data_IF_636207308546
#
_entry.id   IF_636207308546
#
_cell.length_a   1.000
_cell.length_b   1.000
_cell.length_c   1.000
_cell.angle_alpha   90.00
_cell.angle_beta   90.00
_cell.angle_gamma   90.00
#
_symmetry.space_group_name_H-M   'P 1'
#
loop_
_entity.id
_entity.type
_entity.pdbx_description
1 polymer ?
#
# COMPACT_ATOMS: atom_id res chain seq x y z
N UNK A 1 14.14 11.33 -7.47
CA UNK A 1 12.56 11.39 -7.33
C UNK A 1 12.27 12.81 -7.66
N UNK A 2 12.38 13.52 -6.89
CA UNK A 2 11.56 14.70 -6.99
C UNK A 2 12.36 16.02 -7.28
N UNK A 3 13.84 15.53 -8.26
CA UNK A 3 14.37 16.73 -8.44
C UNK A 3 13.97 17.48 -9.49
N UNK A 4 13.24 16.78 -10.54
CA UNK A 4 12.65 17.04 -11.88
C UNK A 4 11.03 17.47 -11.77
N UNK A 5 10.56 17.40 -10.36
CA UNK A 5 9.34 17.47 -10.27
C UNK A 5 8.56 18.72 -10.13
N UNK A 6 7.82 19.16 -10.05
CA UNK A 6 7.37 20.64 -9.87
C UNK A 6 7.01 21.07 -8.33
N UNK A 7 7.36 22.11 -7.73
CA UNK A 7 6.95 22.40 -5.88
C UNK A 7 5.47 21.61 -5.82
N UNK A 8 5.85 21.76 -4.54
CA UNK A 8 4.42 20.99 -4.39
C UNK A 8 4.58 19.33 -3.98
N UNK A 9 5.58 18.84 -5.47
CA UNK A 9 5.45 16.92 -5.27
C UNK A 9 5.96 17.04 -4.46
N UNK A 10 5.35 15.66 -3.39
CA UNK A 10 5.84 14.98 -2.20
C UNK A 10 6.40 13.76 -2.36
N UNK A 11 6.49 13.01 -0.77
CA UNK A 11 6.69 11.42 -0.79
C UNK A 11 7.00 11.56 0.62
N UNK A 12 5.53 10.46 0.67
CA UNK A 12 5.58 10.21 2.52
C UNK A 12 6.40 8.49 2.74
N UNK A 13 7.54 8.07 3.32
CA UNK A 13 8.25 7.33 3.86
C UNK A 13 8.20 6.84 5.23
N UNK A 14 8.34 5.90 5.08
CA UNK A 14 8.84 5.23 7.18
C UNK A 14 10.13 6.03 7.26
N UNK A 15 10.69 6.27 8.36
CA UNK A 15 11.71 7.42 8.86
C UNK A 15 12.67 5.98 9.00
N UNK A 16 13.99 6.52 8.29
CA UNK A 16 15.44 5.53 9.01
C UNK A 16 15.85 6.08 9.68
N UNK A 17 15.33 7.39 10.30
CA UNK A 17 15.73 7.90 11.72
C UNK A 17 15.47 7.86 12.69
N UNK A 18 14.26 7.93 12.30
CA UNK A 18 13.40 7.76 14.01
C UNK A 18 11.96 6.55 13.88
N UNK A 19 12.35 5.51 14.31
CA UNK A 19 11.16 4.50 14.18
C UNK A 19 10.08 4.64 14.76
N UNK A 20 8.92 4.13 13.93
CA UNK A 20 7.84 4.39 13.60
C UNK A 20 7.11 6.05 13.34
N UNK A 21 8.16 6.80 13.09
CA UNK A 21 7.68 7.85 12.40
C UNK A 21 7.71 7.84 10.79
N UNK A 22 7.42 8.95 10.17
CA UNK A 22 6.77 9.09 8.55
C UNK A 22 8.01 10.38 8.39
N UNK A 23 8.95 10.04 7.08
CA UNK A 23 9.77 11.13 6.84
C UNK A 23 8.57 11.37 5.52
N UNK A 24 8.68 13.12 5.74
CA UNK A 24 7.96 13.72 4.54
C UNK A 24 8.80 14.41 3.38
N UNK A 25 9.12 14.01 2.42
CA UNK A 25 10.05 14.66 1.24
C UNK A 25 9.35 16.17 0.65
N UNK A 26 9.09 17.13 0.46
CA UNK A 26 8.55 18.16 -0.20
C UNK A 26 9.65 18.87 -0.83
N UNK A 27 9.00 18.75 -2.68
CA UNK A 27 9.93 19.48 -3.35
C UNK A 27 8.91 21.22 -3.69
N UNK A 28 10.75 22.47 -3.11
CA UNK A 28 9.93 23.24 -2.89
C UNK A 28 10.71 24.45 -4.26
N UNK A 29 10.49 25.42 -4.03
CA UNK A 29 10.33 26.36 -5.72
C UNK A 29 11.70 27.16 -5.19
N UNK A 30 11.99 27.29 -3.90
CA UNK A 30 12.93 28.39 -3.52
C UNK A 30 14.26 27.40 -2.40
N UNK A 31 15.34 27.75 -2.89
CA UNK A 31 16.41 26.88 -1.64
C UNK A 31 15.91 27.93 -0.94
N UNK A 32 16.43 27.85 1.20
CA UNK A 32 16.23 28.49 1.92
C UNK A 32 17.13 30.08 1.78
N UNK A 33 16.73 31.10 2.61
CA UNK A 33 17.42 31.72 2.93
C UNK A 33 18.96 31.53 2.80
N UNK A 34 20.17 32.42 2.65
CA UNK A 34 21.43 32.01 2.58
C UNK A 34 22.08 30.99 1.99
N UNK A 35 21.49 30.21 1.02
CA UNK A 35 21.98 29.08 0.12
C UNK A 35 21.53 29.56 -0.95
N UNK A 36 23.13 29.53 -1.80
CA UNK A 36 23.22 30.40 -3.32
C UNK A 36 22.08 28.79 -4.07
N UNK A 37 21.27 28.87 -5.23
CA UNK A 37 21.14 27.96 -5.59
C UNK A 37 22.49 27.00 -6.39
N UNK A 38 22.40 25.64 -6.48
CA UNK A 38 23.33 25.00 -6.97
C UNK A 38 22.78 23.72 -7.55
N UNK A 39 22.89 22.73 -7.70
CA UNK A 39 22.80 21.98 -8.14
C UNK A 39 21.25 21.42 -8.30
N UNK A 40 20.11 21.75 -7.44
CA UNK A 40 18.74 21.61 -7.11
C UNK A 40 17.93 21.13 -6.26
N UNK A 41 19.47 20.17 -5.43
CA UNK A 41 19.58 19.45 -4.21
C UNK A 41 18.97 20.19 -3.44
N UNK A 42 19.06 21.37 -2.96
CA UNK A 42 18.37 22.35 -2.19
C UNK A 42 16.92 22.52 -2.22
N UNK A 43 16.58 22.13 -3.16
CA UNK A 43 15.30 22.39 -3.41
C UNK A 43 14.09 21.20 -2.89
N UNK A 44 14.85 20.40 -2.27
CA UNK A 44 13.86 19.28 -1.60
C UNK A 44 13.82 19.56 0.01
N UNK A 45 12.66 19.98 0.77
CA UNK A 45 12.65 19.73 2.09
C UNK A 45 11.80 18.59 2.85
N UNK A 46 12.75 18.36 4.21
CA UNK A 46 12.73 17.01 4.67
C UNK A 46 11.96 17.07 5.93
N UNK A 47 10.85 16.45 5.89
CA UNK A 47 10.11 16.93 7.54
C UNK A 47 9.73 15.25 8.44
N UNK A 48 9.85 15.32 9.33
CA UNK A 48 9.31 14.32 10.23
C UNK A 48 8.15 14.32 10.80
N UNK A 49 7.16 13.84 10.60
CA UNK A 49 5.76 13.09 10.68
C UNK A 49 6.18 11.99 11.86
N UNK A 50 5.92 12.90 13.31
CA UNK A 50 5.57 11.83 14.29
C UNK A 50 4.44 10.74 15.06
N UNK A 51 4.22 9.88 15.38
CA UNK A 51 2.72 9.44 15.78
C UNK A 51 2.78 10.08 17.53
N UNK A 52 1.97 9.80 17.55
CA UNK A 52 1.16 10.49 18.54
C UNK A 52 -0.27 10.01 19.25
N UNK A 53 -0.24 10.08 20.48
CA UNK A 53 -1.56 9.27 21.12
C UNK A 53 -2.67 9.51 20.29
N UNK A 54 -2.90 10.54 19.51
CA UNK A 54 -4.17 10.86 18.96
C UNK A 54 -3.88 10.78 17.65
N UNK A 55 -3.15 10.64 17.02
CA UNK A 55 -2.62 10.52 15.42
C UNK A 55 -1.46 10.83 15.39
N UNK A 56 -1.12 11.86 14.02
CA UNK A 56 0.22 12.32 13.72
C UNK A 56 0.31 13.78 13.62
N UNK A 57 1.60 14.34 13.88
CA UNK A 57 1.86 15.65 13.29
C UNK A 57 3.19 15.93 12.95
N UNK A 58 3.99 16.80 12.47
CA UNK A 58 4.92 17.68 11.95
C UNK A 58 5.85 17.73 13.66
N UNK A 59 7.18 17.10 13.44
CA UNK A 59 8.30 17.78 14.65
C UNK A 59 8.34 18.69 14.40
N UNK A 60 8.75 19.22 15.33
CA UNK A 60 9.45 21.05 15.62
C UNK A 60 8.53 22.12 15.43
N UNK A 61 7.16 21.72 14.89
CA UNK A 61 6.16 22.79 13.99
C UNK A 61 5.20 22.95 15.51
N UNK A 62 5.79 24.24 16.01
CA UNK A 62 4.44 24.09 17.66
C UNK A 62 3.20 24.83 16.82
N UNK A 63 3.00 25.42 15.83
CA UNK A 63 1.40 25.77 14.91
C UNK A 63 1.25 24.52 14.91
N UNK A 64 1.21 23.43 14.66
CA UNK A 64 0.78 22.29 13.80
C UNK A 64 -0.24 21.87 14.67
N UNK A 65 -1.17 20.90 13.83
CA UNK A 65 -2.12 20.52 14.85
C UNK A 65 -1.73 19.21 14.75
N UNK A 66 -2.65 18.15 15.71
CA UNK A 66 -2.65 16.97 15.64
C UNK A 66 -3.84 16.36 14.68
N UNK A 67 -3.04 15.38 13.52
CA UNK A 67 -4.50 14.84 12.83
C UNK A 67 -4.15 13.31 13.40
N UNK A 68 -6.01 13.43 12.75
CA UNK A 68 -6.24 11.88 13.14
C UNK A 68 -5.28 11.01 12.70
N UNK A 69 -5.32 10.67 11.49
CA UNK A 69 -4.16 10.32 10.38
C UNK A 69 -3.26 10.87 9.62
N UNK A 70 -2.23 10.04 9.05
CA UNK A 70 -1.76 10.16 8.30
C UNK A 70 -2.30 11.01 6.74
N UNK A 71 -3.37 10.28 6.60
CA UNK A 71 -4.18 10.69 5.44
C UNK A 71 -4.41 12.40 5.57
N UNK A 72 -5.19 12.25 6.87
CA UNK A 72 -5.97 13.73 6.93
C UNK A 72 -4.77 14.52 7.50
N UNK A 73 -3.65 14.52 7.49
CA UNK A 73 -2.14 15.29 7.31
C UNK A 73 -2.01 15.93 6.16
N UNK A 74 -1.79 14.75 5.12
CA UNK A 74 -1.83 15.43 4.10
C UNK A 74 -2.86 16.15 3.20
N UNK A 75 -3.94 15.25 3.29
CA UNK A 75 -5.06 15.97 2.48
C UNK A 75 -5.42 17.74 3.15
N UNK A 76 -4.77 18.38 4.44
CA UNK A 76 -4.89 19.10 4.95
C UNK A 76 -3.76 20.15 4.32
N UNK A 77 -2.97 19.50 4.58
CA UNK A 77 -1.96 20.11 3.81
C UNK A 77 -1.85 20.30 2.47
N UNK A 78 -2.59 19.94 1.79
CA UNK A 78 -2.64 20.10 -0.26
C UNK A 78 -3.96 21.35 -0.19
N UNK A 79 -4.43 21.81 0.50
CA UNK A 79 -5.45 22.94 0.59
C UNK A 79 -5.00 24.13 1.63
N UNK A 80 -4.38 23.93 2.64
CA UNK A 80 -3.21 25.05 3.50
C UNK A 80 -2.08 24.83 3.78
N UNK A 81 -1.15 25.11 3.58
CA UNK A 81 0.56 24.85 3.44
C UNK A 81 0.85 24.59 5.58
N UNK A 82 -0.08 25.08 6.13
CA UNK A 82 0.46 25.16 7.35
C UNK A 82 1.62 25.43 7.64
N UNK A 83 2.74 24.80 8.62
CA UNK A 83 3.78 24.54 9.01
C UNK A 83 5.09 24.21 7.79
N UNK A 84 4.42 23.86 6.18
CA UNK A 84 4.76 23.48 5.08
C UNK A 84 5.22 24.78 4.38
N UNK A 85 6.43 25.10 3.41
CA UNK A 85 6.54 26.39 2.86
C UNK A 85 5.61 26.00 1.49
N UNK A 86 5.44 25.35 1.34
CA UNK A 86 4.06 25.39 0.07
C UNK A 86 3.05 24.29 0.29
N UNK A 87 2.09 24.26 -0.36
CA UNK A 87 1.16 22.78 -0.21
C UNK A 87 1.62 21.82 -0.72
N UNK A 88 0.67 21.03 -0.51
CA UNK A 88 1.35 19.89 -0.83
C UNK A 88 0.54 19.44 -2.47
N UNK A 89 1.04 19.15 -3.20
CA UNK A 89 -0.08 18.77 -5.03
C UNK A 89 -0.14 17.26 -4.96
N UNK A 90 -1.43 16.80 -4.29
CA UNK A 90 -1.99 15.32 -5.02
C UNK A 90 -2.00 15.30 -5.90
N UNK A 91 -1.38 13.78 -6.31
CA UNK A 91 -1.28 13.25 -7.67
C UNK A 91 -2.86 13.31 -7.99
N UNK A 92 -2.76 13.40 -9.49
CA UNK A 92 -4.17 13.53 -10.20
C UNK A 92 -4.65 12.22 -10.46
N UNK A 93 -3.51 10.87 -10.14
CA UNK A 93 -3.85 9.75 -10.15
C UNK A 93 -3.45 8.86 -8.94
N UNK A 94 -3.71 7.55 -8.91
CA UNK A 94 -2.72 6.73 -7.67
C UNK A 94 -2.13 6.24 -8.20
N UNK A 95 -0.62 6.66 -7.64
CA UNK A 95 0.66 6.16 -7.52
C UNK A 95 0.74 4.51 -7.77
N UNK A 96 0.03 4.14 -6.83
CA UNK A 96 0.03 2.48 -6.80
C UNK A 96 -0.76 2.03 -8.72
N UNK A 97 -1.03 2.79 -9.50
CA UNK A 97 -1.55 2.77 -10.55
C UNK A 97 -0.82 3.15 -12.04
N UNK A 98 0.66 3.54 -11.32
CA UNK A 98 1.65 4.03 -12.78
C UNK A 98 2.16 2.75 -12.62
N UNK A 99 2.07 2.69 -14.62
CA UNK A 99 3.38 1.59 -15.27
C UNK A 99 4.34 1.22 -14.60
N UNK A 100 5.02 2.47 -13.87
CA UNK A 100 6.53 2.37 -13.12
C UNK A 100 6.77 1.47 -11.91
N UNK A 101 5.12 1.15 -11.49
CA UNK A 101 5.03 0.84 -9.71
C UNK A 101 4.49 -0.26 -9.97
N UNK A 102 3.78 -0.87 -11.28
CA UNK A 102 2.96 -2.29 -11.12
C UNK A 102 4.11 -3.45 -10.37
N UNK A 103 3.98 -3.72 -9.43
CA UNK A 103 4.71 -4.89 -8.93
C UNK A 103 4.78 -6.11 -9.73
N UNK A 104 5.25 -7.08 -10.04
CA UNK A 104 5.20 -8.24 -10.69
C UNK A 104 4.45 -9.37 -10.35
N UNK A 105 4.22 -9.32 -9.03
CA UNK A 105 2.42 -9.59 -8.46
C UNK A 105 1.00 -9.08 -9.12
N UNK A 106 1.20 -8.00 -9.20
CA UNK A 106 0.09 -7.36 -9.89
C UNK A 106 -0.10 -8.05 -11.40
N UNK A 107 1.13 -7.56 -11.88
CA UNK A 107 1.39 -7.67 -13.55
C UNK A 107 0.68 -9.70 -13.60
N UNK A 108 0.95 -10.32 -12.47
CA UNK A 108 0.42 -11.84 -12.76
C UNK A 108 -0.90 -11.78 -12.61
N UNK A 109 -1.12 -10.54 -11.28
CA UNK A 109 -2.83 -10.55 -11.37
C UNK A 109 -3.40 -10.20 -12.65
N UNK A 110 -3.07 -9.08 -13.62
CA UNK A 110 -3.74 -9.06 -14.44
C UNK A 110 -3.26 -9.86 -16.03
N UNK A 111 -2.53 -10.73 -15.67
CA UNK A 111 -2.37 -11.72 -16.85
C UNK A 111 -3.22 -13.06 -16.78
N UNK A 112 -3.80 -12.93 -15.19
CA UNK A 112 -4.28 -14.19 -14.58
C UNK A 112 -2.90 -15.29 -14.42
N UNK A 113 -3.92 -15.68 -13.23
CA UNK A 113 -2.69 -17.05 -12.52
C UNK A 113 -3.40 -18.33 -13.18
N UNK A 114 -2.38 -18.92 -13.96
CA UNK A 114 -2.52 -20.95 -13.79
C UNK A 114 -2.16 -21.23 -13.25
N UNK A 115 -2.29 -22.53 -12.72
CA UNK A 115 -1.39 -23.56 -12.32
C UNK A 115 -2.39 -24.59 -12.55
N UNK A 116 -1.37 -26.45 -12.34
CA UNK A 116 -1.92 -27.54 -12.33
C UNK A 116 -2.23 -27.40 -10.42
N UNK A 117 -3.99 -28.05 -10.27
CA UNK A 117 -4.37 -28.44 -8.86
C UNK A 117 -4.79 -30.02 -9.33
N UNK A 118 -4.97 -30.20 -8.12
CA UNK A 118 -5.64 -31.72 -8.14
C UNK A 118 -6.61 -31.74 -7.14
N UNK A 119 -8.14 -32.07 -7.97
CA UNK A 119 -9.07 -32.27 -7.64
C UNK A 119 -9.48 -33.31 -7.62
N UNK A 120 -9.54 -33.37 -5.96
CA UNK A 120 -10.20 -34.87 -5.40
C UNK A 120 -11.36 -34.96 -5.71
N UNK A 121 -12.49 -34.49 -4.98
CA UNK A 121 -14.01 -34.47 -4.79
C UNK A 121 -14.39 -33.17 -4.06
N UNK A 122 -15.83 -33.20 -4.71
CA UNK A 122 -16.93 -31.75 -3.95
C UNK A 122 -17.89 -32.80 -3.38
N UNK A 123 -18.08 -32.19 -2.12
CA UNK A 123 -18.58 -33.01 -0.67
C UNK A 123 -19.62 -31.54 -0.28
N UNK A 124 -21.23 -32.11 0.01
CA UNK A 124 -21.88 -31.04 0.25
C UNK A 124 -21.49 -30.74 1.90
N UNK A 125 -21.37 -29.66 2.02
CA UNK A 125 -21.48 -29.20 3.46
C UNK A 125 -22.58 -28.76 4.54
N UNK A 126 -24.05 -29.13 4.04
CA UNK A 126 -25.21 -29.09 4.71
C UNK A 126 -24.98 -27.50 5.07
N UNK A 127 -25.91 -27.45 6.11
CA UNK A 127 -25.70 -26.46 7.08
C UNK A 127 -24.23 -26.07 7.59
N UNK A 128 -23.33 -26.38 7.96
CA UNK A 128 -22.42 -26.23 8.11
C UNK A 128 -21.48 -25.37 7.41
N UNK A 129 -20.41 -24.42 8.12
CA UNK A 129 -19.92 -23.32 7.57
C UNK A 129 -18.51 -23.66 8.47
N UNK A 130 -17.12 -23.20 7.48
CA UNK A 130 -16.28 -22.35 8.18
C UNK A 130 -15.32 -23.53 8.62
N UNK A 131 -14.43 -23.65 10.06
CA UNK A 131 -13.67 -24.78 10.02
C UNK A 131 -14.83 -26.00 10.58
N UNK A 132 -15.49 -25.96 10.84
CA UNK A 132 -16.48 -27.82 11.01
C UNK A 132 -17.10 -28.14 9.73
N UNK A 133 -16.95 -27.02 8.64
CA UNK A 133 -17.44 -27.84 7.25
C UNK A 133 -16.39 -28.44 6.58
N UNK A 134 -14.74 -27.35 7.03
CA UNK A 134 -13.83 -27.80 6.17
C UNK A 134 -13.51 -29.33 7.02
N UNK A 135 -13.66 -29.77 8.58
CA UNK A 135 -13.30 -30.80 9.40
C UNK A 135 -14.37 -32.00 9.15
N UNK A 136 -15.68 -32.18 8.30
CA UNK A 136 -16.40 -32.92 8.28
C UNK A 136 -15.82 -33.22 6.52
N UNK A 137 -15.72 -32.13 5.59
CA UNK A 137 -15.79 -32.72 4.48
C UNK A 137 -14.22 -33.99 4.14
N UNK A 138 -13.11 -32.83 5.06
CA UNK A 138 -11.52 -33.57 5.52
C UNK A 138 -12.31 -35.13 5.66
N UNK A 139 -12.75 -35.59 7.12
CA UNK A 139 -12.77 -36.83 7.28
C UNK A 139 -14.15 -37.65 6.73
N UNK A 140 -15.01 -37.47 5.64
CA UNK A 140 -15.27 -38.09 4.96
C UNK A 140 -14.65 -38.51 3.30
N UNK A 141 -13.84 -37.31 2.86
CA UNK A 141 -12.29 -37.74 2.01
C UNK A 141 -12.27 -38.78 2.54
N UNK A 142 -11.31 -38.87 3.68
CA UNK A 142 -10.20 -39.63 4.14
C UNK A 142 -11.16 -41.56 4.11
N UNK A 143 -12.56 -41.37 4.20
CA UNK A 143 -13.09 -42.74 4.16
C UNK A 143 -13.30 -43.03 3.06
N UNK A 144 -14.21 -42.39 1.87
CA UNK A 144 -14.41 -42.32 0.67
C UNK A 144 -13.09 -42.66 -0.07
N UNK A 145 -11.80 -42.50 0.13
CA UNK A 145 -10.48 -42.80 0.38
C UNK A 145 -10.09 -44.30 0.28
N UNK A 146 -9.82 -44.60 1.51
CA UNK A 146 -9.98 -45.95 1.84
C UNK A 146 -10.73 -46.89 1.21
N UNK A 147 -11.89 -46.30 0.72
CA UNK A 147 -13.35 -47.65 0.03
C UNK A 147 -12.32 -47.69 -1.71
N UNK A 148 -11.46 -46.83 -1.94
CA UNK A 148 -11.44 -46.39 -3.27
C UNK A 148 -12.13 -45.84 -4.46
N UNK A 149 -13.29 -45.02 -3.68
CA UNK A 149 -13.98 -44.35 -4.53
C UNK A 149 -13.82 -42.84 -4.41
N UNK A 150 -13.01 -42.10 -4.83
CA UNK A 150 -12.31 -41.15 -5.50
C UNK A 150 -11.45 -41.25 -5.98
N UNK A 151 -11.16 -40.59 -7.36
CA UNK A 151 -10.16 -40.89 -8.17
C UNK A 151 -9.19 -39.26 -8.42
N UNK A 152 -8.29 -38.80 -7.82
CA UNK A 152 -7.32 -37.71 -7.89
C UNK A 152 -7.81 -37.12 -9.47
N UNK A 153 -7.51 -35.51 -10.02
CA UNK A 153 -7.57 -35.81 -11.19
C UNK A 153 -6.83 -34.56 -11.27
N UNK A 154 -5.63 -34.24 -12.45
CA UNK A 154 -5.50 -33.20 -12.58
C UNK A 154 -5.77 -32.01 -12.88
N UNK A 155 -6.24 -31.05 -12.76
CA UNK A 155 -7.11 -29.80 -13.34
C UNK A 155 -5.62 -28.73 -13.62
N UNK A 156 -6.28 -28.12 -15.21
CA UNK A 156 -5.76 -26.84 -15.75
C UNK A 156 -6.59 -25.90 -14.57
N UNK A 157 -5.92 -24.86 -13.47
CA UNK A 157 -6.92 -23.98 -13.38
C UNK A 157 -6.23 -22.84 -13.52
N UNK A 158 -7.33 -21.95 -14.07
CA UNK A 158 -7.32 -20.84 -14.86
C UNK A 158 -8.08 -19.79 -14.60
N UNK A 159 -7.33 -18.21 -13.18
CA UNK A 159 -8.13 -17.29 -13.01
C UNK A 159 -8.10 -15.95 -14.01
N UNK A 160 -9.25 -15.76 -14.62
CA UNK A 160 -9.07 -14.44 -15.46
C UNK A 160 -9.61 -13.17 -14.55
N UNK A 161 -8.85 -12.01 -14.31
CA UNK A 161 -9.31 -10.97 -14.36
C UNK A 161 -10.69 -10.55 -15.33
N UNK A 162 -11.74 -10.52 -15.53
CA UNK A 162 -12.90 -9.76 -16.12
C UNK A 162 -13.88 -8.01 -15.46
N UNK A 163 -12.66 -7.37 -15.41
CA UNK A 163 -12.85 -5.79 -15.56
C UNK A 163 -11.91 -5.73 -16.00
#
# INVERSE_FOLDING_TARGET
MLKDKPPGTFVVRDSNSFPGAFGLALKVATPPPGIHPGDGTELVRHFLIEPSPKGVKLKGCSNEPVFGTLSALVYQHSIIPLALPTKLLLPEYDPANTPEHISAAQQLLQQGAACNVTYIISLDTESLTGPEAVRRCIDQVFELLKQKMVQPVSVHFKVKNNF
#
